data_IF_001471635017
#
_entry.id   IF_001471635017
#
_cell.length_a   1.000
_cell.length_b   1.000
_cell.length_c   1.000
_cell.angle_alpha   90.00
_cell.angle_beta   90.00
_cell.angle_gamma   90.00
#
_symmetry.space_group_name_H-M   'P 1'
#
loop_
_entity.id
_entity.type
_entity.pdbx_description
1 polymer ?
#
# COMPACT_ATOMS: atom_id res chain seq x y z
N UNK A 1 -25.41 -9.29 28.46
CA UNK A 1 -24.15 -9.03 28.74
C UNK A 1 -22.97 -10.22 28.49
N UNK A 2 -22.99 -11.21 29.29
CA UNK A 2 -22.20 -12.15 30.07
C UNK A 2 -22.06 -12.66 28.55
N UNK A 3 -23.08 -13.59 28.05
CA UNK A 3 -23.34 -14.48 26.96
C UNK A 3 -22.16 -14.44 25.55
N UNK A 4 -22.52 -13.10 24.88
CA UNK A 4 -21.67 -12.46 23.56
C UNK A 4 -19.84 -12.63 24.08
N UNK A 5 -19.25 -12.38 25.26
CA UNK A 5 -18.08 -12.63 25.40
C UNK A 5 -17.57 -14.40 25.62
N UNK A 6 -18.81 -14.94 26.08
CA UNK A 6 -18.31 -16.04 26.39
C UNK A 6 -18.24 -16.81 24.29
N UNK A 7 -19.02 -16.74 23.75
CA UNK A 7 -19.40 -16.87 22.12
C UNK A 7 -17.74 -16.48 21.50
N UNK A 8 -17.70 -15.16 22.17
CA UNK A 8 -16.26 -15.01 21.13
C UNK A 8 -14.70 -15.80 21.71
N UNK A 9 -14.96 -15.64 22.84
CA UNK A 9 -13.75 -16.93 23.04
C UNK A 9 -13.89 -18.53 22.42
N UNK A 10 -15.17 -18.98 22.65
CA UNK A 10 -15.04 -20.02 22.15
C UNK A 10 -14.99 -19.89 20.45
N UNK A 11 -15.48 -19.36 19.65
CA UNK A 11 -15.36 -18.91 18.42
C UNK A 11 -13.88 -19.00 17.99
N UNK A 12 -13.38 -17.99 19.06
CA UNK A 12 -11.52 -17.93 18.68
C UNK A 12 -10.40 -18.74 18.31
N UNK A 13 -10.90 -19.98 19.47
CA UNK A 13 -10.28 -21.26 20.03
C UNK A 13 -10.80 -22.38 18.64
N UNK A 14 -12.33 -21.92 18.32
CA UNK A 14 -12.69 -23.29 17.49
C UNK A 14 -11.80 -22.83 15.96
N UNK A 15 -11.47 -21.50 15.51
CA UNK A 15 -10.98 -21.16 14.06
C UNK A 15 -9.36 -21.82 14.60
N UNK A 16 -9.06 -21.57 15.50
CA UNK A 16 -7.29 -22.43 15.34
C UNK A 16 -7.09 -23.41 15.50
N UNK A 17 -8.29 -24.33 16.17
CA UNK A 17 -8.43 -25.75 16.04
C UNK A 17 -8.51 -26.36 14.89
N UNK A 18 -9.61 -25.39 14.15
CA UNK A 18 -10.05 -26.11 12.77
C UNK A 18 -8.86 -25.93 11.37
N UNK A 19 -7.68 -24.63 11.87
CA UNK A 19 -6.58 -24.59 11.02
C UNK A 19 -5.74 -25.73 10.93
N UNK A 20 -5.42 -25.65 12.58
CA UNK A 20 -4.88 -27.11 12.72
C UNK A 20 -5.01 -28.33 12.24
N UNK A 21 -6.73 -28.90 12.33
CA UNK A 21 -6.94 -30.00 11.86
C UNK A 21 -7.12 -30.41 10.66
N UNK A 22 -7.05 -29.31 10.05
CA UNK A 22 -7.09 -29.49 8.43
C UNK A 22 -5.69 -29.24 8.21
N UNK A 23 -4.56 -28.91 8.61
CA UNK A 23 -3.45 -28.82 8.00
C UNK A 23 -2.23 -30.36 8.54
N UNK A 24 -3.37 -30.99 10.05
CA UNK A 24 -2.84 -32.20 10.26
C UNK A 24 -3.72 -33.53 9.71
N UNK A 25 -5.21 -33.11 9.09
CA UNK A 25 -5.57 -34.11 8.53
C UNK A 25 -5.02 -34.39 6.92
N UNK A 26 -4.08 -33.50 6.56
CA UNK A 26 -4.13 -33.63 5.28
C UNK A 26 -2.67 -34.32 5.13
N UNK A 27 -1.92 -33.82 6.19
CA UNK A 27 -0.78 -34.55 6.08
C UNK A 27 -0.68 -36.17 6.84
N UNK A 28 -1.89 -36.43 7.06
CA UNK A 28 -1.92 -37.76 7.89
C UNK A 28 -2.75 -38.96 6.92
N UNK A 29 -3.87 -38.12 5.33
CA UNK A 29 -3.70 -38.75 4.47
C UNK A 29 -2.76 -39.25 3.24
N UNK A 30 -1.57 -38.84 3.50
CA UNK A 30 -0.19 -39.04 3.03
C UNK A 30 0.32 -40.13 3.40
N UNK A 31 0.35 -40.76 4.54
CA UNK A 31 1.41 -41.61 4.95
C UNK A 31 1.11 -42.58 5.21
N UNK A 32 0.52 -43.48 4.50
CA UNK A 32 0.47 -44.73 5.08
C UNK A 32 0.66 -45.24 3.79
N UNK A 33 2.85 -46.11 3.87
CA UNK A 33 3.53 -46.56 3.15
C UNK A 33 4.94 -46.58 4.27
N UNK A 34 5.25 -47.36 4.41
CA UNK A 34 6.26 -48.18 5.06
C UNK A 34 7.34 -47.55 5.83
N UNK A 35 7.45 -47.94 7.38
CA UNK A 35 8.51 -48.95 7.87
C UNK A 35 10.16 -48.35 7.86
N UNK A 36 10.51 -48.08 9.20
CA UNK A 36 11.80 -48.38 9.99
C UNK A 36 12.73 -47.71 9.53
N UNK A 37 12.77 -46.25 10.34
CA UNK A 37 14.29 -46.38 11.02
C UNK A 37 14.41 -44.56 11.64
N UNK A 38 14.53 -44.74 12.87
CA UNK A 38 15.05 -43.74 13.58
C UNK A 38 14.35 -42.26 13.78
N UNK A 39 13.70 -42.43 14.79
CA UNK A 39 12.37 -40.94 15.66
C UNK A 39 13.60 -40.09 16.01
N UNK A 40 14.05 -39.00 15.42
CA UNK A 40 14.27 -37.96 16.07
C UNK A 40 12.72 -37.21 16.54
N UNK A 41 12.18 -37.10 17.81
CA UNK A 41 11.15 -37.12 17.87
C UNK A 41 11.00 -35.48 17.33
N UNK A 42 10.48 -35.00 16.29
CA UNK A 42 10.33 -33.33 16.33
C UNK A 42 9.88 -33.24 17.64
N UNK A 43 10.16 -31.68 18.28
CA UNK A 43 9.41 -30.99 18.71
C UNK A 43 7.28 -30.64 18.51
N UNK A 44 6.82 -30.90 19.44
CA UNK A 44 5.29 -29.92 19.06
C UNK A 44 5.23 -29.11 18.42
N UNK A 45 6.62 -28.15 18.96
CA UNK A 45 6.91 -26.62 18.05
C UNK A 45 7.05 -26.90 17.25
N UNK A 46 8.19 -27.70 16.33
CA UNK A 46 8.93 -27.69 15.09
C UNK A 46 7.70 -27.87 13.58
N UNK A 47 6.91 -29.28 14.61
CA UNK A 47 6.08 -29.17 13.76
C UNK A 47 4.73 -28.33 13.75
N UNK A 48 4.64 -27.37 14.61
CA UNK A 48 3.49 -26.25 14.43
C UNK A 48 4.37 -25.00 13.37
N UNK A 49 5.59 -24.97 13.62
CA UNK A 49 6.08 -24.24 12.65
C UNK A 49 6.13 -24.52 11.06
N UNK A 50 6.48 -25.60 11.29
CA UNK A 50 6.77 -26.76 9.78
C UNK A 50 4.58 -26.11 8.52
N UNK A 51 3.93 -27.06 10.07
CA UNK A 51 2.90 -26.42 9.26
C UNK A 51 2.21 -25.35 8.76
N UNK A 52 2.77 -24.48 9.76
CA UNK A 52 2.71 -22.32 9.39
C UNK A 52 3.40 -22.24 7.79
N UNK A 53 4.45 -22.71 7.96
CA UNK A 53 5.45 -22.75 6.88
C UNK A 53 5.02 -23.05 5.35
N UNK A 54 4.15 -24.29 5.60
CA UNK A 54 4.06 -25.08 4.17
C UNK A 54 2.80 -24.96 2.97
N UNK A 55 2.05 -23.82 3.44
CA UNK A 55 1.53 -23.36 1.88
C UNK A 55 2.77 -21.99 1.66
N UNK A 56 3.64 -21.57 2.76
CA UNK A 56 4.68 -19.99 1.97
C UNK A 56 5.38 -20.29 0.35
N UNK A 57 5.27 -20.16 -0.27
CA UNK A 57 6.49 -20.03 -1.09
C UNK A 57 7.95 -19.89 -1.11
N UNK A 58 8.46 -19.33 0.36
CA UNK A 58 9.86 -19.24 0.46
C UNK A 58 9.83 -20.33 2.50
N UNK A 59 9.99 -21.46 2.28
CA UNK A 59 9.74 -22.35 3.20
C UNK A 59 10.62 -21.98 4.22
N UNK A 60 11.86 -22.21 3.82
CA UNK A 60 13.38 -22.37 4.40
C UNK A 60 13.14 -20.54 5.11
N UNK A 61 13.31 -19.84 4.58
CA UNK A 61 13.13 -18.42 5.26
C UNK A 61 12.15 -18.29 5.52
N UNK A 62 10.99 -19.02 6.08
CA UNK A 62 9.53 -19.16 7.24
C UNK A 62 10.57 -20.19 8.19
N UNK A 63 10.75 -21.04 7.93
CA UNK A 63 10.72 -21.69 9.15
C UNK A 63 12.16 -21.46 9.76
N UNK A 64 13.09 -20.58 9.00
CA UNK A 64 14.41 -20.30 9.71
C UNK A 64 14.11 -18.90 11.10
N UNK A 65 13.16 -18.44 10.09
CA UNK A 65 12.36 -16.84 10.88
C UNK A 65 11.81 -17.27 12.14
N UNK A 66 11.02 -18.64 12.30
CA UNK A 66 10.51 -19.27 13.40
C UNK A 66 11.27 -19.88 13.81
N UNK A 67 12.06 -20.78 13.99
CA UNK A 67 13.24 -21.62 14.45
C UNK A 67 13.33 -21.44 16.18
N UNK A 68 13.27 -19.90 16.46
CA UNK A 68 13.61 -19.70 17.82
C UNK A 68 12.32 -19.92 18.93
N UNK A 69 11.01 -20.26 17.58
CA UNK A 69 9.63 -20.40 18.42
C UNK A 69 9.21 -21.46 19.15
N UNK A 70 9.10 -21.45 20.41
CA UNK A 70 8.37 -22.59 21.29
C UNK A 70 6.52 -22.73 21.32
N UNK A 71 6.40 -22.02 20.74
CA UNK A 71 4.56 -21.91 20.46
C UNK A 71 4.46 -22.60 19.65
N UNK A 72 3.19 -23.10 19.62
CA UNK A 72 2.31 -23.98 19.27
C UNK A 72 1.01 -23.75 18.92
N UNK A 73 0.91 -21.95 18.79
CA UNK A 73 -0.49 -21.39 18.55
C UNK A 73 0.01 -20.79 17.24
N UNK A 74 -0.94 -21.13 16.45
CA UNK A 74 -0.64 -20.88 14.74
C UNK A 74 -0.44 -19.45 14.59
N UNK A 75 -1.68 -18.50 15.19
CA UNK A 75 -1.86 -17.18 15.03
C UNK A 75 -0.92 -16.27 16.10
N UNK A 76 -0.23 -16.83 16.94
CA UNK A 76 1.54 -16.39 17.42
C UNK A 76 2.32 -16.61 16.67
N UNK A 77 2.46 -17.70 15.83
CA UNK A 77 3.19 -18.13 14.87
C UNK A 77 3.29 -17.04 13.43
N UNK A 78 2.23 -16.69 13.15
CA UNK A 78 1.98 -15.91 12.05
C UNK A 78 2.48 -14.43 12.54
N UNK A 79 2.05 -13.67 13.94
CA UNK A 79 2.51 -13.21 14.97
C UNK A 79 4.14 -12.46 14.46
N UNK A 80 4.63 -13.37 14.94
CA UNK A 80 6.23 -13.90 14.90
C UNK A 80 6.92 -13.94 13.79
N UNK A 81 5.69 -14.22 12.59
CA UNK A 81 6.76 -14.12 11.14
C UNK A 81 6.52 -12.60 10.80
N UNK A 82 5.61 -11.94 10.78
CA UNK A 82 5.45 -10.58 10.69
C UNK A 82 6.09 -9.79 11.65
N UNK A 83 6.56 -9.55 12.36
CA UNK A 83 7.57 -9.19 13.26
C UNK A 83 9.10 -9.33 12.28
N UNK A 84 9.00 -10.84 12.38
CA UNK A 84 10.26 -10.94 11.66
C UNK A 84 10.50 -10.14 10.48
N UNK A 85 9.53 -10.40 9.71
CA UNK A 85 9.43 -9.56 8.32
C UNK A 85 10.28 -7.70 9.02
N UNK A 86 9.44 -6.94 9.77
CA UNK A 86 9.85 -6.06 10.40
C UNK A 86 10.95 -5.50 10.43
N UNK A 87 11.30 -6.69 11.98
CA UNK A 87 12.88 -6.28 12.18
C UNK A 87 14.19 -6.35 10.79
N UNK A 88 13.87 -7.63 9.95
CA UNK A 88 14.91 -7.76 8.54
C UNK A 88 14.72 -5.88 7.88
N UNK A 89 13.61 -5.66 7.65
CA UNK A 89 13.83 -4.61 6.61
C UNK A 89 14.33 -3.31 7.81
N UNK A 90 14.14 -3.08 9.17
CA UNK A 90 14.89 -2.04 10.25
C UNK A 90 16.15 -2.31 9.97
N UNK A 91 16.43 -2.94 9.88
CA UNK A 91 17.80 -3.84 9.99
C UNK A 91 18.33 -3.53 8.58
N UNK A 92 17.92 -3.84 7.48
CA UNK A 92 18.54 -2.96 6.21
C UNK A 92 18.87 -1.39 6.28
N UNK A 93 17.72 -1.01 6.93
CA UNK A 93 17.69 0.33 7.33
C UNK A 93 18.94 1.39 7.93
N UNK A 94 19.09 0.06 9.04
CA UNK A 94 20.41 0.37 9.86
C UNK A 94 21.66 -0.17 9.81
N UNK A 95 22.15 -1.15 9.48
CA UNK A 95 23.08 -1.36 9.73
C UNK A 95 23.43 -1.91 8.35
N UNK A 96 23.52 -1.94 7.20
CA UNK A 96 23.82 -2.44 5.66
C UNK A 96 25.18 -1.47 5.48
N UNK A 97 26.08 -2.71 5.44
CA UNK A 97 27.54 -1.97 4.59
C UNK A 97 27.21 -1.55 3.52
N UNK A 98 26.43 -2.28 2.40
CA UNK A 98 25.91 -1.98 1.40
C UNK A 98 25.44 -0.56 1.55
N UNK A 99 24.44 0.05 2.02
CA UNK A 99 23.91 1.16 2.21
C UNK A 99 24.85 2.48 2.42
N UNK A 100 26.18 1.68 3.11
CA UNK A 100 27.12 2.55 3.47
C UNK A 100 27.95 3.18 2.58
N UNK A 101 28.17 1.98 1.47
CA UNK A 101 29.17 2.27 0.67
C UNK A 101 28.45 3.24 -0.94
N UNK A 102 26.90 2.41 -0.67
CA UNK A 102 26.17 3.36 -1.73
C UNK A 102 25.97 4.86 -1.61
N UNK A 103 25.97 5.09 -0.73
CA UNK A 103 25.90 6.99 -0.30
C UNK A 103 27.43 7.46 -0.67
N UNK A 104 28.66 6.55 -1.26
CA UNK A 104 29.71 7.61 -1.53
C UNK A 104 29.35 8.01 -2.92
N UNK A 105 28.22 7.74 -3.81
CA UNK A 105 27.97 8.33 -5.02
C UNK A 105 26.75 8.89 -5.01
N UNK A 106 26.40 10.01 -5.72
CA UNK A 106 25.35 11.31 -5.88
C UNK A 106 24.34 10.66 -6.50
N UNK A 107 24.25 9.66 -7.49
CA UNK A 107 22.86 8.95 -8.17
C UNK A 107 22.83 7.96 -7.00
N UNK A 108 23.74 7.31 -6.25
CA UNK A 108 23.00 6.36 -5.20
C UNK A 108 22.38 6.84 -4.07
N UNK A 109 22.51 8.16 -3.76
CA UNK A 109 22.62 8.94 -2.83
C UNK A 109 20.97 9.12 -3.08
N UNK A 110 20.40 9.83 -4.27
CA UNK A 110 19.10 10.20 -4.69
C UNK A 110 18.68 8.53 -4.57
N UNK A 111 18.99 8.01 -4.79
CA UNK A 111 18.01 6.06 -5.25
C UNK A 111 17.96 5.93 -3.69
N UNK A 112 19.26 6.08 -2.67
CA UNK A 112 18.88 6.13 -1.15
C UNK A 112 18.34 6.59 -0.48
N UNK A 113 17.48 7.84 -0.54
CA UNK A 113 16.36 8.58 0.11
C UNK A 113 15.71 7.95 -0.23
N UNK A 114 14.52 7.39 -1.74
CA UNK A 114 13.52 6.88 -2.25
C UNK A 114 13.91 5.80 -1.58
N UNK A 115 14.91 4.54 -1.41
CA UNK A 115 14.70 3.45 -0.58
C UNK A 115 14.47 3.96 0.81
N UNK A 116 15.24 4.31 1.31
CA UNK A 116 14.93 4.96 3.23
C UNK A 116 13.63 5.36 3.16
N UNK A 117 12.44 6.41 2.48
CA UNK A 117 11.38 6.86 2.47
C UNK A 117 10.39 5.39 2.06
N UNK A 118 10.63 4.63 0.88
CA UNK A 118 9.71 3.87 0.84
C UNK A 118 10.02 2.62 1.87
N UNK A 119 10.94 2.17 2.26
CA UNK A 119 11.39 1.21 3.02
C UNK A 119 10.79 1.86 4.46
N UNK A 120 10.70 2.69 5.26
CA UNK A 120 9.91 3.41 6.15
C UNK A 120 7.87 3.14 6.21
N UNK A 121 7.69 3.51 5.13
CA UNK A 121 6.37 3.09 4.37
C UNK A 121 6.07 1.61 4.61
N UNK A 122 7.41 0.88 3.71
CA UNK A 122 7.08 -0.56 4.07
C UNK A 122 6.81 -1.11 5.61
N UNK A 123 7.31 -0.34 6.75
CA UNK A 123 7.26 -0.62 7.87
C UNK A 123 6.26 -0.38 8.77
N UNK A 124 5.84 0.35 8.44
CA UNK A 124 4.29 0.92 9.08
C UNK A 124 2.87 0.60 8.58
N UNK A 125 2.70 -0.47 7.17
CA UNK A 125 2.10 -1.23 6.68
C UNK A 125 2.24 -2.54 7.37
N UNK A 126 3.76 -2.97 7.59
CA UNK A 126 3.84 -4.33 8.34
C UNK A 126 3.53 -4.45 10.01
N UNK A 127 3.79 -3.15 10.40
CA UNK A 127 3.51 -2.60 11.95
C UNK A 127 1.74 -3.00 11.81
N UNK A 128 0.69 -1.90 11.02
CA UNK A 128 -0.04 -2.16 10.90
C UNK A 128 -1.03 -3.09 10.75
N UNK A 129 -0.25 -4.15 10.03
CA UNK A 129 -0.59 -5.40 9.75
C UNK A 129 -0.44 -6.61 11.05
N UNK A 130 0.29 -6.49 11.60
CA UNK A 130 0.91 -6.73 12.96
C UNK A 130 -0.20 -6.80 14.13
N UNK A 131 -1.01 -5.10 14.30
CA UNK A 131 -1.18 -4.60 15.08
C UNK A 131 -2.86 -4.94 15.19
N UNK A 132 -3.28 -5.28 13.82
CA UNK A 132 -4.37 -5.40 13.64
C UNK A 132 -4.57 -7.42 13.58
N UNK A 133 -3.67 -7.64 13.60
CA UNK A 133 -3.89 -9.17 13.78
C UNK A 133 -4.21 -9.63 15.03
N UNK A 134 -5.54 -10.27 14.90
CA UNK A 134 -6.72 -10.32 15.95
C UNK A 134 -7.53 -9.75 16.56
N UNK A 135 -7.50 -8.29 15.89
CA UNK A 135 -8.56 -7.47 16.50
C UNK A 135 -9.71 -7.51 15.41
N UNK A 136 -10.57 -8.51 15.15
CA UNK A 136 -11.42 -8.77 14.10
C UNK A 136 -12.71 -8.94 14.63
N UNK A 137 -13.94 -8.57 13.89
CA UNK A 137 -15.12 -8.86 14.13
C UNK A 137 -15.64 -9.84 13.20
N UNK A 138 -16.36 -10.98 13.52
CA UNK A 138 -16.61 -12.17 12.14
C UNK A 138 -17.52 -11.64 11.35
N UNK A 139 -18.08 -10.33 11.95
CA UNK A 139 -19.25 -10.18 10.98
C UNK A 139 -18.64 -8.67 9.36
N UNK A 140 -17.31 -8.46 10.38
CA UNK A 140 -16.43 -8.04 9.21
C UNK A 140 -15.13 -8.15 8.67
N UNK A 141 -15.19 -9.80 8.79
CA UNK A 141 -13.56 -11.07 7.87
C UNK A 141 -12.98 -10.53 7.06
N UNK A 142 -14.19 -10.40 5.83
CA UNK A 142 -13.53 -9.80 4.73
C UNK A 142 -13.21 -8.60 4.29
N UNK A 143 -13.54 -7.99 5.29
CA UNK A 143 -12.96 -6.19 5.51
C UNK A 143 -11.67 -6.42 6.08
N UNK A 144 -11.50 -6.89 7.30
CA UNK A 144 -10.32 -7.15 7.38
C UNK A 144 -9.39 -8.05 6.78
N UNK A 145 -9.82 -9.40 6.42
CA UNK A 145 -8.63 -9.65 5.25
C UNK A 145 -8.62 -9.11 3.86
N UNK A 146 -9.20 -8.81 3.37
CA UNK A 146 -8.71 -7.39 2.37
C UNK A 146 -8.01 -6.50 3.20
N UNK A 147 -8.32 -5.77 3.95
CA UNK A 147 -6.82 -4.82 4.49
C UNK A 147 -5.39 -5.31 4.78
N UNK A 148 -5.60 -6.56 5.28
CA UNK A 148 -4.52 -7.00 5.67
C UNK A 148 -3.66 -7.22 4.41
N UNK A 149 -4.32 -8.09 3.51
CA UNK A 149 -3.57 -8.55 1.77
C UNK A 149 -3.12 -6.69 1.48
N UNK A 150 -3.90 -5.33 1.54
CA UNK A 150 -3.39 -4.55 0.90
C UNK A 150 -2.55 -4.06 1.48
N UNK A 151 -2.43 -3.96 2.84
CA UNK A 151 -1.15 -3.08 3.65
C UNK A 151 0.65 -4.87 3.04
N UNK A 152 -0.18 -5.88 3.26
CA UNK A 152 1.08 -6.95 2.91
C UNK A 152 1.50 -6.77 1.78
N UNK A 153 0.64 -6.56 0.70
CA UNK A 153 1.26 -6.30 -0.48
C UNK A 153 1.84 -4.90 -0.84
N UNK A 154 1.00 -4.00 -0.16
CA UNK A 154 1.51 -2.40 -0.03
C UNK A 154 3.01 -2.43 0.60
N UNK A 155 3.44 -3.44 1.44
CA UNK A 155 4.81 -3.42 2.08
C UNK A 155 5.87 -4.38 0.97
N UNK A 156 5.44 -4.76 0.67
CA UNK A 156 5.89 -5.53 -0.88
C UNK A 156 6.41 -5.09 -1.87
N UNK A 157 5.11 -3.91 -2.53
CA UNK A 157 5.52 -3.11 -3.32
C UNK A 157 6.41 -2.08 -2.90
N UNK A 158 6.24 -1.35 -1.69
CA UNK A 158 7.71 -0.70 -1.02
C UNK A 158 8.92 -1.20 -1.19
N UNK A 159 9.13 -2.30 -1.11
CA UNK A 159 10.66 -3.03 -0.84
C UNK A 159 11.15 -3.11 -2.47
N UNK A 160 10.02 -3.58 -2.97
CA UNK A 160 10.21 -3.37 -4.78
C UNK A 160 10.56 -2.52 -5.44
N UNK A 161 9.74 -1.04 -5.16
CA UNK A 161 10.12 -0.11 -5.61
C UNK A 161 11.75 0.53 -5.09
N UNK A 162 12.17 0.57 -3.79
CA UNK A 162 14.16 0.76 -3.24
C UNK A 162 14.74 -0.32 -4.26
N UNK A 163 14.48 -1.48 -4.77
CA UNK A 163 15.09 -2.33 -6.15
C UNK A 163 15.12 -1.49 -7.26
N UNK A 164 14.00 -1.21 -7.92
CA UNK A 164 13.77 -0.54 -8.88
C UNK A 164 14.35 0.62 -9.22
N UNK A 165 14.40 1.88 -7.83
CA UNK A 165 14.90 2.73 -8.05
C UNK A 165 16.42 2.59 -8.23
N UNK A 166 17.18 1.61 -8.04
CA UNK A 166 18.59 1.45 -8.33
C UNK A 166 18.55 1.02 -9.34
N UNK A 167 17.53 0.51 -10.00
CA UNK A 167 17.27 -0.05 -11.64
C UNK A 167 17.90 1.39 -12.37
N UNK A 168 17.07 2.47 -11.81
CA UNK A 168 17.43 3.59 -12.35
C UNK A 168 18.67 4.09 -12.37
N UNK A 169 19.97 3.72 -11.95
CA UNK A 169 21.05 3.90 -11.66
C UNK A 169 21.63 2.81 -12.09
N UNK A 170 21.62 1.80 -12.10
CA UNK A 170 21.97 0.82 -13.22
C UNK A 170 21.66 -0.83 -12.39
N UNK A 171 21.59 -1.73 -13.52
CA UNK A 171 21.13 -3.40 -13.29
C UNK A 171 22.22 -3.53 -11.87
N UNK A 172 23.32 -3.44 -12.20
CA UNK A 172 24.61 -3.77 -10.65
C UNK A 172 24.12 -3.77 -9.65
N UNK A 173 23.70 -1.81 -8.87
CA UNK A 173 23.10 -1.01 -7.67
C UNK A 173 21.66 -2.27 -7.78
N UNK A 174 20.79 -2.18 -8.94
CA UNK A 174 19.81 -3.00 -8.82
C UNK A 174 19.84 -4.28 -8.00
N UNK A 175 20.80 -5.02 -8.61
CA UNK A 175 20.67 -6.91 -8.25
C UNK A 175 21.64 -6.46 -6.68
N UNK A 176 22.88 -5.68 -6.14
CA UNK A 176 22.71 -5.45 -4.71
C UNK A 176 21.98 -4.82 -3.83
N UNK A 177 20.72 -4.10 -4.48
CA UNK A 177 20.01 -3.80 -3.20
C UNK A 177 19.00 -5.24 -3.15
N UNK A 178 18.49 -5.80 -4.28
CA UNK A 178 17.88 -6.94 -4.02
C UNK A 178 18.19 -7.87 -3.37
N UNK A 179 19.44 -8.46 -2.99
CA UNK A 179 20.49 -9.47 -2.53
C UNK A 179 20.18 -8.61 -0.90
N UNK A 180 20.47 -7.25 -0.77
CA UNK A 180 20.01 -6.91 0.78
C UNK A 180 18.81 -7.23 1.52
N UNK A 181 17.86 -6.94 0.90
CA UNK A 181 16.05 -7.04 0.70
C UNK A 181 15.72 -8.26 0.72
N UNK A 182 16.55 -9.46 -0.05
CA UNK A 182 15.64 -10.84 -0.25
C UNK A 182 15.11 -11.44 0.79
N UNK A 183 15.75 -11.13 2.21
CA UNK A 183 14.82 -11.93 3.12
C UNK A 183 13.95 -11.09 3.49
N UNK A 184 13.58 -9.99 3.87
CA UNK A 184 12.44 -9.02 3.68
C UNK A 184 11.72 -9.15 2.88
N UNK A 185 11.87 -9.53 2.24
CA UNK A 185 10.72 -9.64 0.94
C UNK A 185 9.90 -10.84 0.74
N UNK A 186 11.54 -11.96 1.11
CA UNK A 186 10.59 -13.67 1.33
C UNK A 186 9.66 -13.63 2.74
N UNK A 187 9.83 -13.24 3.85
CA UNK A 187 9.43 -12.95 4.54
C UNK A 187 7.92 -11.97 4.53
N UNK A 188 8.24 -10.70 4.13
CA UNK A 188 6.59 -10.27 3.63
C UNK A 188 5.40 -11.00 2.48
N UNK A 189 6.12 -11.73 1.55
CA UNK A 189 5.55 -12.44 0.76
C UNK A 189 5.30 -13.95 1.63
N UNK A 190 5.88 -14.45 2.48
CA UNK A 190 4.87 -15.02 3.13
C UNK A 190 4.28 -14.76 4.36
N UNK A 191 3.81 -13.90 4.68
CA UNK A 191 2.98 -13.05 5.77
C UNK A 191 1.51 -12.87 4.88
N UNK A 192 1.72 -12.61 3.46
CA UNK A 192 0.68 -12.01 2.68
C UNK A 192 0.36 -13.47 2.05
N UNK A 193 0.59 -14.74 2.11
CA UNK A 193 0.36 -15.86 1.85
C UNK A 193 -0.07 -16.33 2.76
N UNK A 194 0.46 -16.48 4.16
CA UNK A 194 -0.21 -17.10 4.95
C UNK A 194 -1.65 -16.30 5.16
N UNK A 195 -1.67 -14.92 4.86
CA UNK A 195 -3.06 -14.28 5.33
C UNK A 195 -3.80 -14.49 3.93
N UNK A 196 -3.98 -14.80 2.80
CA UNK A 196 -4.28 -15.15 1.42
C UNK A 196 -4.79 -16.77 1.70
N UNK A 197 -4.17 -17.42 2.39
CA UNK A 197 -4.58 -19.28 2.96
C UNK A 197 -5.42 -18.97 3.61
N UNK A 198 -5.60 -18.44 4.93
CA UNK A 198 -6.26 -18.38 5.71
C UNK A 198 -7.64 -18.08 5.04
N UNK A 199 -8.11 -17.14 4.16
CA UNK A 199 -9.45 -16.81 3.84
C UNK A 199 -9.62 -17.40 3.00
N UNK A 200 -8.84 -18.63 2.30
CA UNK A 200 -9.79 -19.60 1.62
C UNK A 200 -9.66 -20.70 2.73
N UNK A 201 -8.89 -21.25 3.47
CA UNK A 201 -9.85 -22.09 4.75
C UNK A 201 -10.63 -22.06 4.90
N UNK A 202 -11.24 -20.36 5.51
CA UNK A 202 -12.95 -19.48 6.15
C UNK A 202 -13.47 -20.07 5.56
N UNK A 203 -13.40 -19.97 3.78
CA UNK A 203 -14.36 -20.32 2.93
C UNK A 203 -15.41 -21.62 2.80
N UNK A 204 -13.54 -22.79 2.38
CA UNK A 204 -14.00 -23.85 2.41
C UNK A 204 -14.41 -24.81 3.52
N UNK A 205 -14.78 -23.67 4.81
CA UNK A 205 -14.99 -24.71 6.06
C UNK A 205 -16.62 -24.44 6.21
N UNK A 206 -17.35 -23.93 5.37
CA UNK A 206 -18.49 -23.26 4.92
C UNK A 206 -19.35 -22.82 6.60
N UNK A 207 -18.32 -22.10 7.05
CA UNK A 207 -18.81 -21.73 8.63
C UNK A 207 -20.22 -21.07 8.47
N UNK A 208 -21.09 -21.28 9.49
CA UNK A 208 -22.25 -20.47 8.97
C UNK A 208 -22.08 -18.76 9.83
N UNK A 209 -22.82 -18.04 8.92
CA UNK A 209 -22.32 -16.23 9.01
C UNK A 209 -21.14 -16.14 8.47
N UNK A 210 -20.18 -16.70 7.60
CA UNK A 210 -19.16 -16.50 6.61
C UNK A 210 -19.59 -17.04 5.57
N UNK A 211 -21.10 -17.00 5.09
CA UNK A 211 -21.56 -17.07 3.86
C UNK A 211 -21.09 -16.11 3.18
N UNK A 212 -20.36 -15.89 2.01
CA UNK A 212 -19.85 -14.99 0.73
C UNK A 212 -18.62 -14.59 0.76
N UNK A 213 -17.72 -15.32 1.92
CA UNK A 213 -16.19 -14.72 2.13
C UNK A 213 -15.87 -14.67 0.29
N UNK A 214 -15.08 -13.35 -0.39
CA UNK A 214 -14.76 -13.21 -1.52
C UNK A 214 -13.01 -13.94 -1.24
N UNK A 215 -12.63 -15.35 -1.18
CA UNK A 215 -11.10 -15.84 -1.79
C UNK A 215 -10.49 -15.19 -2.88
N UNK A 216 -11.15 -14.95 -3.77
CA UNK A 216 -10.66 -14.63 -5.38
C UNK A 216 -10.15 -13.22 -5.54
N UNK A 217 -10.00 -12.54 -4.64
CA UNK A 217 -9.54 -11.18 -4.44
C UNK A 217 -9.91 -10.26 -5.59
N UNK A 218 -10.77 -9.67 -5.97
CA UNK A 218 -11.29 -8.55 -6.58
C UNK A 218 -12.39 -9.45 -7.72
N UNK A 219 -12.72 -10.14 -7.42
CA UNK A 219 -14.04 -10.19 -8.73
C UNK A 219 -14.52 -9.07 -8.60
N UNK A 220 -14.53 -8.89 -10.20
CA UNK A 220 -15.51 -7.55 -10.66
C UNK A 220 -17.10 -7.68 -10.30
N UNK A 221 -17.13 -7.38 -8.75
CA UNK A 221 -18.38 -6.39 -8.03
C UNK A 221 -18.66 -4.85 -9.66
N UNK A 222 -19.76 -5.04 -9.98
CA UNK A 222 -20.11 -4.02 -10.35
C UNK A 222 -20.58 -3.06 -9.41
N UNK A 223 -19.66 -1.79 -9.16
CA UNK A 223 -19.40 -1.16 -8.21
C UNK A 223 -21.04 -0.53 -8.53
N UNK A 224 -21.73 -0.33 -7.34
CA UNK A 224 -23.33 0.47 -7.36
C UNK A 224 -22.31 1.76 -7.72
N UNK A 225 -23.49 2.64 -7.90
CA UNK A 225 -23.44 3.99 -8.48
C UNK A 225 -22.19 4.59 -7.24
N UNK A 226 -22.69 4.40 -6.32
CA UNK A 226 -22.25 4.55 -5.07
C UNK A 226 -20.63 4.49 -4.48
N UNK A 227 -19.54 4.32 -5.45
CA UNK A 227 -18.48 3.54 -5.42
C UNK A 227 -17.76 2.48 -4.27
N UNK A 228 -17.38 2.20 -3.75
CA UNK A 228 -16.21 1.01 -3.12
C UNK A 228 -16.72 0.97 -1.93
N UNK A 229 -16.77 -0.77 -1.81
CA UNK A 229 -17.48 -0.79 -0.42
C UNK A 229 -16.77 -0.21 1.49
N UNK A 230 -15.29 0.01 0.82
CA UNK A 230 -14.45 0.69 2.31
C UNK A 230 -14.33 2.43 1.68
N UNK A 231 -15.33 2.55 0.95
CA UNK A 231 -16.12 4.56 1.37
C UNK A 231 -16.95 4.66 1.96
N UNK A 232 -16.73 5.45 3.39
CA UNK A 232 -17.53 5.57 4.04
C UNK A 232 -18.81 6.28 3.68
N UNK A 233 -20.02 6.46 4.45
CA UNK A 233 -21.09 7.28 4.14
C UNK A 233 -20.65 8.81 4.56
N UNK A 234 -19.82 9.37 5.11
CA UNK A 234 -19.03 10.82 5.26
C UNK A 234 -18.68 10.85 4.01
N UNK A 235 -17.52 10.07 3.65
CA UNK A 235 -17.21 10.33 2.28
C UNK A 235 -17.72 10.56 1.13
N UNK A 236 -18.99 9.91 0.56
CA UNK A 236 -19.91 9.60 -0.44
C UNK A 236 -20.50 10.71 -0.60
N UNK A 237 -20.76 11.46 0.92
CA UNK A 237 -21.58 12.60 1.11
C UNK A 237 -21.01 14.01 1.23
N UNK A 238 -19.40 13.93 1.45
CA UNK A 238 -18.54 14.88 0.81
C UNK A 238 -18.46 14.70 -0.64
N UNK A 239 -18.52 14.08 -1.42
CA UNK A 239 -18.61 13.68 -3.15
C UNK A 239 -19.55 14.69 -4.19
N UNK A 240 -20.65 14.02 -2.85
CA UNK A 240 -22.14 15.00 -3.34
C UNK A 240 -22.15 16.00 -3.04
N UNK A 241 -21.57 16.83 -1.99
CA UNK A 241 -21.53 17.85 -1.75
C UNK A 241 -21.40 19.60 -2.17
N UNK A 242 -22.47 19.87 -2.74
CA UNK A 242 -22.50 21.53 -3.55
C UNK A 242 -21.60 22.17 -2.82
N UNK A 243 -21.56 22.40 -1.36
CA UNK A 243 -20.74 23.25 -0.67
C UNK A 243 -19.73 22.43 0.40
N UNK A 244 -18.90 22.47 0.28
CA UNK A 244 -18.00 22.13 1.94
C UNK A 244 -16.87 23.31 2.66
N UNK A 245 -17.48 23.11 3.84
CA UNK A 245 -17.04 24.56 4.51
C UNK A 245 -15.05 23.81 4.65
N UNK A 246 -14.54 24.61 3.95
CA UNK A 246 -13.11 24.66 4.18
C UNK A 246 -12.49 25.37 5.47
N UNK A 247 -11.06 24.79 6.10
CA UNK A 247 -10.70 25.01 7.27
C UNK A 247 -9.96 25.91 6.67
N UNK A 248 -8.89 25.96 5.38
CA UNK A 248 -8.20 27.07 4.83
C UNK A 248 -8.23 27.15 3.46
N UNK A 249 -8.23 28.43 3.06
CA UNK A 249 -8.77 29.04 1.32
C UNK A 249 -7.06 29.56 1.36
N UNK A 250 -6.72 28.60 -0.06
CA UNK A 250 -5.60 29.34 -0.58
C UNK A 250 -6.01 30.04 -1.89
N UNK A 251 -5.34 31.26 -2.17
CA UNK A 251 -5.80 31.83 -3.04
C UNK A 251 -4.66 33.11 -3.92
N UNK A 252 -4.63 32.73 -5.30
CA UNK A 252 -3.25 33.75 -5.60
C UNK A 252 -3.41 35.08 -5.76
N UNK A 253 -4.87 35.47 -5.18
CA UNK A 253 -5.09 37.02 -5.44
C UNK A 253 -4.99 37.49 -4.80
N UNK A 254 -4.60 36.82 -3.20
CA UNK A 254 -4.59 37.56 -2.23
C UNK A 254 -5.71 37.23 -1.24
N UNK A 255 -7.27 36.63 -1.68
CA UNK A 255 -8.53 36.52 -1.10
C UNK A 255 -8.47 35.53 -0.43
N UNK A 256 -7.47 34.28 -0.20
CA UNK A 256 -6.96 33.41 0.40
C UNK A 256 -6.17 33.90 1.99
N UNK A 257 -6.21 32.71 3.13
CA UNK A 257 -4.91 32.73 3.99
C UNK A 257 -3.60 32.64 3.65
N UNK A 258 -3.43 31.77 2.60
CA UNK A 258 -2.47 31.42 1.88
C UNK A 258 -1.95 31.71 0.41
N UNK A 259 -1.23 32.07 -0.34
CA UNK A 259 -0.90 31.83 -1.46
C UNK A 259 -0.34 30.95 -2.38
N UNK A 260 0.19 29.88 -1.03
CA UNK A 260 0.82 28.66 -1.62
C UNK A 260 0.15 27.46 -0.79
N UNK A 261 -0.42 26.03 -1.23
CA UNK A 261 -0.86 25.00 -1.27
C UNK A 261 0.58 24.36 -0.16
N UNK A 262 1.61 24.82 -0.24
CA UNK A 262 2.57 24.39 1.06
C UNK A 262 2.47 25.00 2.25
N UNK A 263 2.31 26.11 2.17
CA UNK A 263 1.86 27.00 3.31
C UNK A 263 0.86 26.20 4.26
N UNK A 264 -0.65 26.15 2.90
CA UNK A 264 -1.81 25.60 3.74
C UNK A 264 -1.53 24.17 4.47
N UNK A 265 -0.80 23.59 4.01
CA UNK A 265 -0.20 21.86 4.37
C UNK A 265 0.27 22.50 5.84
N UNK A 266 1.31 23.16 6.16
CA UNK A 266 1.86 23.64 7.56
C UNK A 266 0.73 23.29 8.83
N UNK A 267 -0.67 24.14 8.18
CA UNK A 267 -1.73 23.70 9.31
C UNK A 267 -2.37 22.65 9.52
N UNK A 268 -1.66 21.33 8.42
CA UNK A 268 -2.32 19.80 8.78
C UNK A 268 -1.94 19.47 10.16
N UNK A 269 -3.31 19.31 11.30
CA UNK A 269 -3.05 18.38 12.33
C UNK A 269 -2.19 17.24 12.40
N UNK A 270 -1.57 17.30 12.76
CA UNK A 270 -0.36 15.43 12.32
C UNK A 270 -1.19 14.25 13.09
N UNK A 271 -2.01 13.50 12.32
CA UNK A 271 -2.55 12.04 12.47
C UNK A 271 -3.61 12.22 12.89
N UNK A 272 -4.48 13.21 12.25
CA UNK A 272 -5.40 13.70 12.78
C UNK A 272 -6.91 13.10 12.34
N UNK A 273 -7.69 11.93 13.05
CA UNK A 273 -9.03 11.51 12.69
C UNK A 273 -9.98 12.13 12.06
N UNK A 274 -9.69 13.51 12.06
CA UNK A 274 -10.74 14.56 11.27
C UNK A 274 -10.25 14.66 9.75
N UNK A 275 -11.06 15.11 9.35
CA UNK A 275 -10.81 15.80 7.79
C UNK A 275 -10.39 17.31 7.60
N UNK A 276 -9.22 17.60 7.44
CA UNK A 276 -8.61 18.90 7.12
C UNK A 276 -8.89 19.18 5.67
N UNK A 277 -9.99 20.20 5.13
CA UNK A 277 -10.01 20.63 3.95
C UNK A 277 -9.20 21.66 3.41
N UNK A 278 -8.38 21.90 2.27
CA UNK A 278 -8.28 23.18 1.84
C UNK A 278 -8.73 22.88 0.45
N UNK A 279 -9.61 24.56 0.65
CA UNK A 279 -9.78 25.00 -0.73
C UNK A 279 -8.75 25.77 -1.54
N UNK A 280 -8.47 25.26 -2.26
CA UNK A 280 -7.46 25.84 -3.43
C UNK A 280 -8.22 26.71 -4.81
N UNK A 281 -8.22 28.33 -4.98
CA UNK A 281 -9.24 28.76 -5.42
C UNK A 281 -8.39 28.90 -6.77
N UNK A 282 -9.33 28.96 -8.17
CA UNK A 282 -8.58 28.69 -9.48
C UNK A 282 -7.63 29.90 -9.44
N UNK A 283 -6.66 29.29 -9.93
CA UNK A 283 -5.47 30.04 -10.67
C UNK A 283 -4.43 28.38 -10.71
N UNK A 284 -2.93 28.77 -11.33
CA UNK A 284 -2.14 28.04 -11.37
C UNK A 284 -0.78 28.25 -10.43
N UNK A 285 -1.12 26.98 -9.98
CA UNK A 285 0.25 26.49 -8.91
C UNK A 285 1.16 25.40 -9.00
N UNK A 286 2.48 26.25 -9.03
CA UNK A 286 3.94 25.91 -9.55
C UNK A 286 4.36 25.82 -8.34
N UNK A 287 4.35 24.10 -8.26
CA UNK A 287 4.65 23.45 -6.78
C UNK A 287 5.00 22.19 -6.64
N UNK A 288 5.90 21.54 -5.96
CA UNK A 288 5.97 20.26 -5.37
C UNK A 288 5.07 20.18 -4.11
N UNK A 289 4.02 19.27 -4.35
CA UNK A 289 3.25 18.93 -3.23
C UNK A 289 3.60 17.65 -2.63
N UNK A 290 4.31 17.61 -0.87
CA UNK A 290 3.78 16.51 -0.57
C UNK A 290 3.23 16.37 0.62
N UNK A 291 2.31 15.66 0.68
CA UNK A 291 1.25 14.94 1.76
C UNK A 291 1.85 14.20 2.16
N UNK A 292 2.56 14.51 3.51
CA UNK A 292 3.17 13.34 4.13
C UNK A 292 2.74 12.37 4.85
N UNK A 293 3.13 11.44 5.63
CA UNK A 293 2.34 10.13 6.30
C UNK A 293 1.36 10.50 7.49
N UNK A 294 2.56 11.99 8.38
CA UNK A 294 1.88 12.33 9.35
C UNK A 294 0.19 13.36 9.03
N UNK A 295 0.39 13.84 7.29
CA UNK A 295 -0.72 14.64 7.39
C UNK A 295 -2.05 13.06 6.39
N UNK A 296 -2.72 12.84 7.81
CA UNK A 296 -3.80 12.12 7.50
C UNK A 296 -5.48 12.72 7.31
N UNK A 297 -5.97 12.41 6.56
CA UNK A 297 -7.14 12.75 5.92
C UNK A 297 -7.15 13.94 5.53
N UNK A 298 -6.55 14.49 4.65
CA UNK A 298 -6.56 15.85 4.03
C UNK A 298 -7.75 15.35 3.10
N UNK A 299 -7.99 16.94 3.06
CA UNK A 299 -9.04 17.14 1.43
C UNK A 299 -8.30 18.30 0.61
N UNK A 300 -8.00 17.97 -0.73
CA UNK A 300 -7.88 19.67 -1.47
C UNK A 300 -9.42 19.28 -2.22
N UNK A 301 -10.36 20.95 -2.49
CA UNK A 301 -10.78 21.18 -3.34
C UNK A 301 -10.71 22.38 -3.98
N UNK A 302 -10.65 22.37 -5.32
CA UNK A 302 -10.86 23.36 -6.63
C UNK A 302 -12.01 24.12 -6.84
N UNK A 303 -11.63 24.86 -7.78
CA UNK A 303 -12.79 25.82 -8.46
C UNK A 303 -13.30 24.91 -9.90
N UNK A 304 -12.81 23.62 -10.24
CA UNK A 304 -12.56 22.81 -11.17
C UNK A 304 -11.41 22.65 -11.59
N UNK A 305 -11.23 21.45 -12.41
CA UNK A 305 -10.44 20.85 -12.99
C UNK A 305 -9.49 21.65 -14.15
N UNK A 306 -10.14 22.29 -15.01
CA UNK A 306 -9.01 22.98 -15.69
C UNK A 306 -9.32 24.48 -15.15
N UNK A 307 -9.50 24.99 -14.21
CA UNK A 307 -9.51 26.33 -13.37
C UNK A 307 -8.42 26.36 -12.63
N UNK A 308 -8.26 25.34 -11.29
CA UNK A 308 -6.90 24.86 -10.65
C UNK A 308 -6.24 23.98 -10.47
N UNK A 309 -5.40 24.18 -11.46
CA UNK A 309 -4.17 23.25 -11.70
C UNK A 309 -3.09 23.71 -11.15
N UNK A 310 -2.58 22.44 -10.10
CA UNK A 310 -1.02 22.31 -9.84
C UNK A 310 -0.48 21.57 -10.48
N UNK A 311 1.10 22.19 -10.66
CA UNK A 311 1.67 21.90 -11.91
C UNK A 311 2.97 21.82 -11.60
N UNK A 312 3.96 20.95 -12.19
CA UNK A 312 5.43 21.27 -12.34
C UNK A 312 6.23 20.65 -13.62
N UNK A 313 7.83 20.22 -13.94
CA UNK A 313 8.53 19.86 -14.45
C UNK A 313 9.38 19.34 -14.53
N UNK A 314 9.24 18.70 -13.38
CA UNK A 314 10.05 17.57 -12.84
C UNK A 314 9.89 16.46 -13.83
N UNK A 315 11.47 15.98 -13.86
CA UNK A 315 11.37 15.04 -14.58
C UNK A 315 13.17 13.63 -14.18
N UNK A 316 13.26 12.41 -14.58
CA UNK A 316 14.25 11.76 -14.80
C UNK A 316 15.48 12.75 -15.85
N UNK A 317 15.11 13.29 -16.51
CA UNK A 317 16.49 13.71 -17.26
C UNK A 317 16.75 15.26 -16.91
N UNK A 318 15.95 16.44 -16.93
CA UNK A 318 16.53 17.65 -16.72
C UNK A 318 16.95 17.88 -15.23
N UNK A 319 16.04 17.78 -14.11
CA UNK A 319 16.32 17.25 -13.02
C UNK A 319 17.37 16.14 -12.45
N UNK A 320 18.01 15.88 -12.91
CA UNK A 320 19.28 14.46 -12.59
C UNK A 320 19.93 15.17 -11.45
N UNK A 321 20.04 14.06 -9.99
CA UNK A 321 19.91 12.98 -10.29
C UNK A 321 18.45 12.41 -9.83
N UNK A 322 17.01 13.42 -10.08
CA UNK A 322 15.93 12.89 -9.50
C UNK A 322 15.18 11.25 -9.89
N UNK A 323 14.75 10.51 -9.03
CA UNK A 323 14.22 9.31 -9.58
C UNK A 323 12.62 9.51 -9.68
N UNK A 324 12.09 8.40 -10.46
CA UNK A 324 10.46 8.38 -10.97
C UNK A 324 9.72 8.89 -9.99
N UNK A 325 9.79 7.88 -8.66
CA UNK A 325 9.16 8.21 -7.37
C UNK A 325 9.07 9.90 -6.66
N UNK A 326 10.07 10.40 -7.08
CA UNK A 326 10.71 11.89 -6.67
C UNK A 326 10.18 13.16 -7.63
N UNK A 327 9.64 12.31 -8.74
CA UNK A 327 9.05 13.74 -10.05
C UNK A 327 8.07 14.02 -9.66
N UNK A 328 6.99 13.43 -9.26
CA UNK A 328 5.69 13.87 -8.91
C UNK A 328 5.54 14.77 -8.20
N UNK A 329 4.61 15.71 -9.16
CA UNK A 329 4.35 17.03 -9.11
C UNK A 329 3.42 16.85 -7.24
N UNK A 330 2.67 15.99 -7.33
CA UNK A 330 1.72 16.19 -6.12
C UNK A 330 1.94 14.77 -5.37
N UNK A 331 3.01 14.44 -4.50
CA UNK A 331 3.28 12.86 -4.05
C UNK A 331 2.39 13.15 -2.46
N UNK A 332 1.49 11.73 -2.24
CA UNK A 332 0.88 11.62 -1.15
C UNK A 332 0.73 10.02 -0.74
N UNK A 333 1.26 10.49 0.44
CA UNK A 333 1.63 9.33 1.24
C UNK A 333 1.14 9.45 2.83
N UNK A 334 -0.37 10.28 2.82
CA UNK A 334 -1.35 10.70 3.84
C UNK A 334 -2.41 9.47 3.97
N UNK A 335 -3.03 8.53 4.94
CA UNK A 335 -3.82 8.23 4.91
C UNK A 335 -5.24 8.91 4.05
N UNK A 336 -6.29 8.42 3.71
CA UNK A 336 -7.87 8.88 3.59
C UNK A 336 -7.54 10.39 3.04
N UNK A 337 -6.37 10.26 1.94
CA UNK A 337 -6.36 11.37 1.19
C UNK A 337 -7.80 12.13 0.02
N UNK A 338 -8.49 13.35 0.00
CA UNK A 338 -9.02 13.15 -1.02
C UNK A 338 -9.14 14.21 -1.86
N UNK A 339 -9.32 14.13 -2.98
CA UNK A 339 -9.02 15.82 -4.14
C UNK A 339 -10.69 15.55 -4.81
N UNK A 340 -11.11 17.39 -4.84
CA UNK A 340 -12.31 17.00 -5.76
C UNK A 340 -11.60 18.62 -6.94
N UNK A 341 -12.59 18.26 -7.74
CA UNK A 341 -12.43 19.45 -8.47
C UNK A 341 -10.79 19.97 -8.90
N UNK A 342 -10.39 19.37 -9.02
CA UNK A 342 -8.50 19.97 -9.40
C UNK A 342 -7.87 19.03 -10.90
N UNK A 343 -7.02 20.16 -10.92
CA UNK A 343 -5.97 19.71 -12.03
C UNK A 343 -4.87 19.05 -11.58
N UNK A 344 -4.11 18.04 -11.54
CA UNK A 344 -2.28 17.64 -11.46
C UNK A 344 -1.57 17.84 -12.87
N UNK A 345 -0.98 18.28 -12.94
CA UNK A 345 0.19 18.48 -14.26
C UNK A 345 1.35 18.05 -14.27
N UNK A 346 2.28 17.42 -14.58
CA UNK A 346 3.37 17.36 -15.09
C UNK A 346 3.99 17.88 -16.59
N UNK A 347 4.37 18.80 -16.70
CA UNK A 347 4.50 19.76 -18.21
C UNK A 347 6.14 19.34 -18.96
N UNK A 348 7.12 18.39 -18.02
CA UNK A 348 8.21 17.91 -18.87
C UNK A 348 7.96 17.94 -20.30
N UNK A 349 7.01 17.68 -20.83
CA UNK A 349 7.12 16.95 -22.12
C UNK A 349 7.43 15.71 -22.53
N UNK A 350 7.12 15.48 -23.74
CA UNK A 350 7.56 13.78 -23.86
C UNK A 350 9.23 13.37 -23.80
N UNK A 351 10.01 14.85 -23.94
CA UNK A 351 11.60 14.49 -24.05
C UNK A 351 12.23 14.87 -22.30
N UNK A 352 10.89 14.64 -21.45
CA UNK A 352 11.70 14.07 -20.38
C UNK A 352 11.19 13.16 -19.57
N UNK A 353 11.09 12.05 -20.19
CA UNK A 353 10.49 10.62 -19.95
C UNK A 353 10.02 10.77 -18.54
N UNK A 354 10.19 9.75 -17.88
CA UNK A 354 9.62 9.75 -16.67
C UNK A 354 9.01 10.97 -15.95
N UNK A 355 7.66 11.70 -15.37
CA UNK A 355 7.67 12.94 -15.47
C UNK A 355 6.41 12.52 -14.72
N UNK A 356 6.42 12.95 -13.09
CA UNK A 356 4.95 11.91 -12.45
C UNK A 356 4.13 13.15 -12.15
N UNK A 357 2.93 13.19 -12.41
CA UNK A 357 1.73 14.49 -12.00
C UNK A 357 1.27 14.63 -10.70
N UNK A 358 0.88 13.22 -10.45
CA UNK A 358 0.37 12.55 -9.46
C UNK A 358 1.01 11.22 -8.94
N UNK A 359 1.18 11.09 -7.70
CA UNK A 359 1.48 9.58 -6.81
C UNK A 359 0.68 9.49 -5.42
N UNK A 360 -0.07 8.59 -5.47
CA UNK A 360 -0.59 8.01 -4.33
C UNK A 360 0.51 6.88 -3.99
N UNK A 361 0.67 6.86 -2.54
CA UNK A 361 1.84 5.94 -1.99
C UNK A 361 0.97 5.51 -0.12
N UNK A 362 -0.44 5.19 -0.67
CA UNK A 362 -1.59 5.99 0.62
C UNK A 362 -2.83 4.70 0.54
N UNK A 363 -3.25 4.49 1.51
CA UNK A 363 -4.59 3.98 1.85
C UNK A 363 -5.62 4.67 1.53
N UNK A 364 -6.99 4.31 1.38
CA UNK A 364 -7.87 5.25 0.89
C UNK A 364 -8.09 6.59 0.52
N UNK A 365 -7.24 6.32 -1.14
CA UNK A 365 -7.10 7.68 -1.72
C UNK A 365 -8.82 7.64 -2.62
N UNK A 366 -9.27 9.24 -2.37
CA UNK A 366 -10.66 9.25 -3.28
C UNK A 366 -10.19 10.61 -4.43
N UNK A 367 -10.36 10.70 -5.50
CA UNK A 367 -10.53 11.39 -6.30
C UNK A 367 -11.61 11.94 -7.14
N UNK A 368 -11.92 12.68 -7.09
CA UNK A 368 -13.19 12.96 -7.87
C UNK A 368 -13.15 14.22 -8.68
N UNK A 369 -13.82 14.02 -10.23
CA UNK A 369 -13.92 15.27 -11.10
C UNK A 369 -12.29 15.70 -10.93
N UNK A 370 -10.97 15.13 -11.31
CA UNK A 370 -10.15 15.18 -11.45
C UNK A 370 -9.29 15.36 -12.50
N UNK A 371 -8.27 15.91 -13.10
CA UNK A 371 -7.76 15.92 -14.61
C UNK A 371 -5.93 15.63 -13.91
N UNK A 372 -5.50 14.35 -14.33
CA UNK A 372 -3.76 14.29 -14.73
C UNK A 372 -3.72 14.29 -15.54
N UNK A 373 -2.71 15.48 -15.72
CA UNK A 373 -2.09 15.57 -17.41
C UNK A 373 -0.77 15.48 -17.32
N UNK A 374 -0.09 14.67 -18.30
CA UNK A 374 1.20 14.25 -18.64
C UNK A 374 1.60 13.51 -19.78
N UNK A 375 2.59 13.25 -19.85
CA UNK A 375 3.46 11.79 -20.90
C UNK A 375 3.52 11.04 -20.05
N UNK A 376 4.85 10.47 -19.99
CA UNK A 376 5.20 9.05 -19.67
C UNK A 376 5.31 9.62 -17.91
N UNK A 377 4.40 8.54 -17.70
CA UNK A 377 4.25 7.75 -16.02
C UNK A 377 3.05 9.05 -15.14
N UNK A 378 2.25 9.31 -16.21
CA UNK A 378 1.45 10.70 -15.46
C UNK A 378 0.76 10.25 -14.05
N UNK A 379 0.12 9.08 -14.04
CA UNK A 379 -0.44 8.78 -12.54
C UNK A 379 0.21 7.40 -12.10
N UNK A 380 0.40 7.45 -10.93
CA UNK A 380 1.45 6.73 -10.20
C UNK A 380 0.92 6.08 -9.10
N UNK A 381 -0.68 5.43 -8.88
CA UNK A 381 -1.43 4.80 -8.06
C UNK A 381 -0.61 3.46 -7.53
N UNK A 382 0.25 4.47 -6.28
CA UNK A 382 1.49 3.41 -6.34
C UNK A 382 1.13 2.24 -5.65
N UNK A 383 0.55 2.04 -4.55
CA UNK A 383 -0.01 1.01 -3.25
C UNK A 383 -1.43 1.47 -2.46
N UNK A 384 -2.25 0.64 -2.01
CA UNK A 384 -3.68 0.95 -1.18
C UNK A 384 -4.78 0.60 -1.80
N UNK A 385 -5.58 1.06 -0.99
CA UNK A 385 -7.19 1.00 -1.79
C UNK A 385 -7.45 2.72 -2.54
N UNK A 386 -7.14 2.67 -3.66
CA UNK A 386 -7.88 4.19 -4.28
C UNK A 386 -8.86 3.87 -5.41
N UNK A 387 -9.39 5.28 -5.64
CA UNK A 387 -10.82 5.01 -5.76
C UNK A 387 -10.66 6.67 -6.95
N UNK A 388 -11.23 6.32 -8.40
CA UNK A 388 -11.12 7.69 -9.04
C UNK A 388 -12.22 7.92 -9.82
N UNK A 389 -12.92 8.62 -9.46
CA UNK A 389 -14.50 8.87 -10.67
C UNK A 389 -14.56 10.25 -11.10
N UNK A 390 -15.03 10.14 -12.16
CA UNK A 390 -15.49 11.27 -13.11
C UNK A 390 -13.78 12.00 -13.35
N UNK A 391 -12.95 11.28 -13.73
CA UNK A 391 -11.32 11.81 -13.54
C UNK A 391 -11.29 11.95 -15.37
N UNK A 392 -10.33 12.68 -15.60
CA UNK A 392 -9.76 12.58 -17.07
C UNK A 392 -8.27 12.28 -16.80
N UNK A 393 -7.55 11.37 -17.61
CA UNK A 393 -6.48 10.62 -17.50
C UNK A 393 -5.61 10.80 -18.81
N UNK A 394 -4.51 11.69 -18.69
CA UNK A 394 -3.83 11.78 -20.06
C UNK A 394 -2.09 11.96 -20.08
N UNK A 395 -2.29 10.79 -21.02
CA UNK A 395 -0.31 10.49 -21.19
C UNK A 395 0.07 9.58 -22.37
N UNK A 396 1.02 9.24 -22.15
CA UNK A 396 2.03 8.63 -23.10
C UNK A 396 2.00 6.90 -22.85
N UNK A 397 3.60 6.37 -22.57
CA UNK A 397 3.97 5.32 -22.05
C UNK A 397 4.05 5.21 -20.71
N UNK A 398 3.21 3.83 -20.22
CA UNK A 398 3.34 3.73 -18.99
C UNK A 398 2.29 5.03 -18.11
N UNK A 399 1.46 5.54 -18.36
CA UNK A 399 0.45 6.82 -17.76
C UNK A 399 -0.22 6.55 -17.04
N UNK A 400 -0.32 5.33 -16.76
CA UNK A 400 -0.87 4.73 -15.34
C UNK A 400 -0.10 3.72 -14.73
N UNK A 401 0.57 3.26 -13.53
CA UNK A 401 1.00 2.20 -13.19
C UNK A 401 1.42 2.43 -11.62
N UNK A 402 1.70 1.38 -11.56
CA UNK A 402 1.61 1.06 -10.02
C UNK A 402 0.89 -0.22 -9.23
N UNK A 403 1.04 -0.30 -8.12
CA UNK A 403 0.41 -1.84 -7.65
C UNK A 403 -0.91 -1.51 -6.79
N UNK A 404 -1.55 -0.65 -6.67
CA UNK A 404 -2.45 -0.04 -5.89
C UNK A 404 -3.66 -0.83 -5.96
N UNK A 405 -4.81 -1.43 -5.37
CA UNK A 405 -5.85 -1.62 -5.45
C UNK A 405 -7.13 -0.89 -5.83
N UNK A 406 -7.10 -0.10 -6.98
CA UNK A 406 -7.36 0.64 -7.86
C UNK A 406 -8.90 0.48 -8.07
N UNK A 407 -9.83 1.48 -8.30
CA UNK A 407 -11.11 1.51 -8.70
C UNK A 407 -11.15 2.80 -9.89
N UNK A 408 -11.62 2.68 -11.13
CA UNK A 408 -11.79 3.60 -12.13
C UNK A 408 -12.87 4.11 -12.55
N UNK A 409 -13.57 4.91 -12.65
CA UNK A 409 -15.27 5.24 -12.38
C UNK A 409 -15.76 6.23 -13.36
N UNK A 410 -15.97 5.79 -14.38
CA UNK A 410 -16.83 6.75 -14.84
C UNK A 410 -15.44 8.26 -15.40
N UNK A 411 -14.05 7.37 -15.53
CA UNK A 411 -13.39 7.95 -16.15
C UNK A 411 -12.84 8.09 -17.65
N UNK A 412 -12.31 9.23 -18.48
CA UNK A 412 -12.26 9.54 -19.53
C UNK A 412 -10.19 9.30 -19.66
N UNK A 413 -10.22 7.94 -20.05
CA UNK A 413 -8.41 7.60 -20.14
C UNK A 413 -8.00 7.78 -21.84
N UNK A 414 -7.12 9.05 -21.91
CA UNK A 414 -6.39 9.49 -23.47
C UNK A 414 -5.10 9.62 -23.50
N UNK A 415 -4.97 8.27 -24.55
CA UNK A 415 -3.90 8.26 -24.96
C UNK A 415 -3.07 9.02 -25.80
N UNK A 416 -2.05 9.95 -24.86
CA UNK A 416 -1.38 11.51 -26.58
C UNK A 416 -0.08 10.41 -26.97
N UNK A 417 -0.54 11.52 -28.45
CA UNK A 417 0.85 10.69 -29.40
C UNK A 417 2.67 11.28 -28.33
N UNK A 418 3.30 9.75 -28.38
CA UNK A 418 4.63 9.98 -27.85
C UNK A 418 5.28 10.71 -28.93
N UNK A 419 6.60 11.47 -28.00
CA UNK A 419 7.67 12.25 -28.82
C UNK A 419 7.97 11.47 -30.00
N UNK A 420 8.20 12.47 -30.82
CA UNK A 420 9.48 11.31 -31.84
C UNK A 420 10.54 11.04 -31.23
N UNK A 421 11.25 9.43 -31.74
CA UNK A 421 12.28 9.20 -31.01
C UNK A 421 13.02 9.39 -32.07
#
# INVERSE_FOLDING_TARGET
>A
MANNVAVIGICSVFLVAVVVAVVVGVTQTQTKEESDSKSNSISSSNKAVQAVCQPTHFKDACEKSLASSNSTDTKELIRTSFQAAIEEVRKVLANSTTIQDLNKDDNNREALKVCQEVLDLSIDDLQLSFDKMGEYDMSKIDDYLLNLRVWLSGALTTQQTCVDTFAEVSNEQAEKMKLVLKTSMELTANALTMVTKLSTVLKDLNIPGLEGIDTTGFERKLLSNDGPEWMGHAERKLLQAPIIKPDVVVAKDGSGKYDTITKALEEVPKKSPNRFVIHIKAGIYKEKINVTKQMTNVMFIGDGPTKTIITNDFNCIKNHPLKTFQTATVGVDGVGFMAKDIGFENTAGPEGHQAVAFRATSNKVIMFNCHFIGYQDTLYPHKGQQFYRDCVISGTVDFIFGDSASVFQNCLIIVRKPGQE
#
